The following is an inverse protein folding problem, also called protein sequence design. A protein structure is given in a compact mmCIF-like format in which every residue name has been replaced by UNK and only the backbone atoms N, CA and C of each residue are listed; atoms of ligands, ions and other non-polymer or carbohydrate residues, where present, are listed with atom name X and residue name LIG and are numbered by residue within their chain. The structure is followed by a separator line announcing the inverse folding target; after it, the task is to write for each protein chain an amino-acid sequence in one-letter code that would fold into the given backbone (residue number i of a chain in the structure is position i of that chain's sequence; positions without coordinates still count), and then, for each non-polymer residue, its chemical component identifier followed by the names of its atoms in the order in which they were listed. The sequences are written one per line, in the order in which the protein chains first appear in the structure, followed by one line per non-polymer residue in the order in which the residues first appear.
data_IF_969046369878
#
_entry.id   IF_969046369878
#
_cell.length_a   1.000
_cell.length_b   1.000
_cell.length_c   1.000
_cell.angle_alpha   90.00
_cell.angle_beta   90.00
_cell.angle_gamma   90.00
#
_symmetry.space_group_name_H-M   'P 1'
#
loop_
_entity.id
_entity.type
_entity.pdbx_description
1 polymer ?
#
# COMPACT_ATOMS: atom_id res chain seq x y z
N UNK A 1 -7.59 60.92 23.42
CA UNK A 1 -8.50 60.00 22.66
C UNK A 1 -8.47 58.65 22.72
N UNK A 2 -8.30 57.96 23.60
CA UNK A 2 -9.61 56.88 23.77
C UNK A 2 -9.10 55.85 22.80
N UNK A 3 -8.82 54.71 23.09
CA UNK A 3 -9.34 53.69 24.37
C UNK A 3 -10.60 53.95 24.44
N UNK A 4 -11.38 52.71 24.31
CA UNK A 4 -12.17 51.58 24.76
C UNK A 4 -12.27 50.27 24.93
N UNK A 5 -13.40 49.81 25.68
CA UNK A 5 -13.61 48.20 25.41
C UNK A 5 -14.06 47.75 26.74
N UNK A 6 -14.76 46.35 26.78
CA UNK A 6 -15.72 46.09 25.94
C UNK A 6 -17.15 46.48 26.44
N UNK A 7 -18.35 45.44 25.86
CA UNK A 7 -19.69 44.12 26.79
C UNK A 7 -19.97 43.86 25.29
N UNK A 8 -20.77 42.64 25.33
CA UNK A 8 -21.12 41.60 26.73
C UNK A 8 -22.27 41.72 27.46
N UNK A 9 -23.43 40.90 26.42
CA UNK A 9 -24.49 40.01 27.41
C UNK A 9 -25.50 39.44 25.90
N UNK A 10 -25.81 38.34 26.39
CA UNK A 10 -26.60 37.88 27.50
C UNK A 10 -26.57 36.43 26.62
N UNK A 11 -26.05 35.04 27.43
CA UNK A 11 -27.64 34.21 28.21
C UNK A 11 -28.32 33.89 28.14
N UNK A 12 -28.86 32.69 27.74
CA UNK A 12 -28.23 31.91 28.67
C UNK A 12 -28.77 30.28 28.21
N UNK A 13 -28.21 28.76 28.83
CA UNK A 13 -28.72 28.48 30.34
C UNK A 13 -29.98 27.72 30.29
N UNK A 14 -29.99 26.82 30.58
CA UNK A 14 -29.69 25.53 31.27
C UNK A 14 -30.30 24.19 30.93
N UNK A 15 -30.12 23.03 31.09
CA UNK A 15 -29.79 22.24 32.21
C UNK A 15 -29.55 20.51 32.38
N UNK A 16 -28.49 19.80 32.86
CA UNK A 16 -28.87 18.44 33.12
C UNK A 16 -28.62 17.31 32.10
N UNK A 17 -28.29 16.29 32.63
CA UNK A 17 -28.23 15.54 33.55
C UNK A 17 -26.91 14.80 33.84
N UNK A 18 -26.25 14.14 35.15
CA UNK A 18 -25.29 13.71 35.43
C UNK A 18 -25.67 12.06 36.30
N UNK A 19 -25.62 11.42 36.02
CA UNK A 19 -25.06 10.57 36.76
C UNK A 19 -24.34 9.04 36.46
N UNK A 20 -23.21 8.78 37.23
CA UNK A 20 -21.76 7.69 37.16
C UNK A 20 -23.07 6.26 37.46
N UNK A 21 -22.41 5.40 37.40
CA UNK A 21 -22.37 3.99 37.37
C UNK A 21 -20.50 3.46 36.88
N UNK A 22 -20.31 2.73 37.91
CA UNK A 22 -19.58 1.46 37.80
C UNK A 22 -20.12 0.09 37.23
N UNK A 23 -19.11 -0.46 37.11
CA UNK A 23 -18.91 -2.04 36.87
C UNK A 23 -18.39 -2.58 35.60
N UNK A 24 -17.11 -3.37 35.96
CA UNK A 24 -16.86 -4.67 36.80
C UNK A 24 -17.45 -5.77 36.72
N UNK A 25 -17.60 -6.03 35.17
CA UNK A 25 -18.29 -7.26 34.94
C UNK A 25 -17.15 -8.93 35.19
N UNK A 26 -16.90 -8.96 36.63
CA UNK A 26 -16.23 -9.98 36.70
C UNK A 26 -16.95 -11.25 36.40
N UNK A 27 -16.23 -11.93 35.83
CA UNK A 27 -16.84 -13.78 35.76
C UNK A 27 -17.40 -14.24 36.66
N UNK A 28 -18.53 -14.30 36.85
CA UNK A 28 -19.23 -15.25 37.99
C UNK A 28 -19.74 -16.55 38.00
N UNK A 29 -19.18 -17.41 38.39
CA UNK A 29 -19.75 -18.47 38.30
C UNK A 29 -21.15 -18.52 38.27
N UNK A 30 -22.56 -19.37 37.72
CA UNK A 30 -23.85 -20.32 37.72
C UNK A 30 -23.47 -21.00 39.07
N UNK A 31 -23.87 -20.95 40.44
CA UNK A 31 -24.03 -22.30 41.19
C UNK A 31 -25.98 -22.68 40.12
N UNK A 32 -26.02 -24.31 40.46
CA UNK A 32 -26.48 -24.99 41.19
C UNK A 32 -27.25 -24.48 42.58
N UNK A 33 -28.56 -24.36 42.24
CA UNK A 33 -29.43 -25.00 43.02
C UNK A 33 -30.56 -25.95 42.40
N UNK A 34 -30.54 -27.53 42.81
CA UNK A 34 -30.33 -27.81 44.07
C UNK A 34 -31.97 -27.67 44.96
N UNK A 35 -32.84 -28.04 43.90
CA UNK A 35 -34.52 -27.93 45.19
C UNK A 35 -34.32 -30.45 44.82
N UNK A 36 -34.42 -31.28 45.36
CA UNK A 36 -34.81 -30.99 46.99
C UNK A 36 -34.84 -32.73 47.55
N UNK A 37 -35.22 -32.47 49.01
CA UNK A 37 -35.16 -33.67 49.84
C UNK A 37 -34.16 -34.85 50.79
N UNK A 38 -33.64 -33.88 51.82
CA UNK A 38 -33.70 -34.17 52.93
C UNK A 38 -33.27 -35.89 53.68
N UNK A 39 -32.80 -35.85 54.04
CA UNK A 39 -32.36 -36.55 54.98
C UNK A 39 -31.83 -38.12 54.78
N UNK A 40 -31.11 -39.20 54.71
CA UNK A 40 -31.22 -39.89 56.51
C UNK A 40 -29.53 -39.70 56.71
N UNK A 41 -28.89 -39.73 58.10
CA UNK A 41 -27.89 -40.78 58.38
C UNK A 41 -28.35 -42.10 58.31
N UNK A 42 -27.21 -43.17 58.31
CA UNK A 42 -26.86 -44.17 59.23
C UNK A 42 -25.40 -44.82 58.85
N UNK A 43 -24.45 -45.07 59.48
CA UNK A 43 -23.45 -45.99 59.32
C UNK A 43 -24.24 -47.51 59.41
N UNK A 44 -23.55 -48.27 58.99
CA UNK A 44 -23.02 -49.89 59.29
C UNK A 44 -23.56 -50.02 60.43
N UNK A 45 -24.07 -51.20 60.13
CA UNK A 45 -23.66 -52.71 60.59
C UNK A 45 -24.20 -53.91 59.92
N UNK A 46 -23.21 -55.47 60.03
CA UNK A 46 -23.60 -56.16 59.67
C UNK A 46 -24.83 -57.14 59.39
N UNK A 47 -24.52 -58.28 58.64
CA UNK A 47 -25.46 -59.40 57.85
C UNK A 47 -25.13 -60.90 59.32
N UNK A 48 -26.62 -60.92 59.07
CA UNK A 48 -27.06 -62.33 59.16
C UNK A 48 -28.00 -63.21 58.52
N UNK A 49 -28.27 -64.35 58.22
CA UNK A 49 -29.05 -65.09 57.38
C UNK A 49 -30.27 -65.64 58.18
N UNK A 50 -31.54 -66.00 57.20
CA UNK A 50 -32.25 -67.18 58.21
C UNK A 50 -32.39 -68.25 56.57
N UNK A 51 -32.90 -68.85 56.77
CA UNK A 51 -32.92 -70.74 55.62
C UNK A 51 -34.54 -70.86 55.44
N UNK A 52 -35.42 -70.96 54.26
CA UNK A 52 -36.13 -71.92 53.34
C UNK A 52 -36.61 -72.40 52.24
N UNK A 53 -36.33 -74.02 52.23
CA UNK A 53 -36.60 -73.78 50.88
C UNK A 53 -38.01 -75.25 50.80
N UNK A 54 -38.17 -75.96 49.49
CA UNK A 54 -38.43 -75.07 48.08
C UNK A 54 -39.62 -75.82 47.31
N UNK A 55 -39.83 -75.34 46.47
CA UNK A 55 -40.01 -76.63 45.18
C UNK A 55 -39.34 -75.96 43.88
N UNK A 56 -39.04 -76.62 42.77
CA UNK A 56 -39.25 -76.15 41.46
C UNK A 56 -37.96 -75.77 40.62
N UNK A 57 -36.85 -76.73 40.89
CA UNK A 57 -35.56 -76.25 40.35
C UNK A 57 -35.62 -76.27 38.72
N UNK A 58 -36.45 -75.62 37.64
CA UNK A 58 -36.43 -76.04 36.68
C UNK A 58 -34.88 -75.94 36.32
N UNK A 59 -34.06 -76.48 35.53
CA UNK A 59 -32.49 -76.81 35.11
C UNK A 59 -32.81 -76.16 33.38
N UNK A 60 -33.17 -74.81 33.56
CA UNK A 60 -32.70 -74.48 32.15
C UNK A 60 -31.22 -74.62 31.44
N UNK A 61 -31.25 -75.71 30.79
CA UNK A 61 -30.00 -76.41 30.30
C UNK A 61 -29.55 -75.41 29.37
N UNK A 62 -29.18 -73.74 29.49
CA UNK A 62 -28.72 -73.61 27.92
C UNK A 62 -27.57 -73.67 27.22
N UNK A 63 -27.41 -74.49 26.03
CA UNK A 63 -26.39 -74.84 25.92
C UNK A 63 -24.84 -73.91 25.73
N UNK A 64 -23.97 -74.76 25.73
CA UNK A 64 -22.63 -73.87 26.36
C UNK A 64 -22.37 -73.04 24.92
N UNK A 65 -22.83 -73.43 23.89
CA UNK A 65 -22.63 -72.41 22.52
C UNK A 65 -23.93 -71.48 22.29
N UNK A 66 -24.29 -71.61 23.51
CA UNK A 66 -25.29 -70.32 23.02
C UNK A 66 -24.65 -68.79 23.99
N UNK A 67 -23.86 -69.27 24.76
CA UNK A 67 -22.69 -67.96 25.48
C UNK A 67 -22.62 -66.92 24.39
N UNK A 68 -23.15 -65.78 23.51
CA UNK A 68 -22.73 -65.07 22.56
C UNK A 68 -21.54 -64.07 23.51
N UNK A 69 -20.44 -64.78 23.49
CA UNK A 69 -19.39 -63.52 23.52
C UNK A 69 -19.06 -63.11 22.44
N UNK A 70 -20.30 -62.74 21.67
CA UNK A 70 -20.22 -61.56 20.41
C UNK A 70 -21.26 -60.24 21.14
N UNK A 71 -21.09 -59.38 20.98
CA UNK A 71 -22.24 -58.53 21.23
C UNK A 71 -23.23 -58.59 19.47
N UNK A 72 -24.12 -57.83 19.91
CA UNK A 72 -25.21 -58.09 18.99
C UNK A 72 -24.62 -57.73 17.66
N UNK A 73 -24.68 -58.18 16.35
CA UNK A 73 -23.51 -57.42 15.05
C UNK A 73 -24.24 -56.28 14.63
N UNK A 74 -25.14 -55.63 15.20
CA UNK A 74 -25.66 -54.16 15.22
C UNK A 74 -24.26 -53.35 16.29
N UNK A 75 -24.07 -53.98 17.32
CA UNK A 75 -23.70 -53.28 18.50
C UNK A 75 -21.64 -53.77 18.35
N UNK A 76 -21.59 -54.81 17.52
CA UNK A 76 -20.28 -55.46 17.54
C UNK A 76 -20.00 -54.56 15.86
N UNK A 77 -20.63 -53.68 14.94
CA UNK A 77 -20.12 -52.62 14.05
C UNK A 77 -20.23 -51.33 14.91
N UNK A 78 -20.63 -51.23 15.73
CA UNK A 78 -20.72 -49.92 16.17
C UNK A 78 -19.56 -49.61 17.30
N UNK A 79 -18.98 -51.04 17.66
CA UNK A 79 -17.75 -51.31 18.67
C UNK A 79 -16.92 -51.26 17.89
N UNK A 80 -16.88 -52.11 16.66
CA UNK A 80 -15.45 -51.79 15.91
C UNK A 80 -15.42 -50.27 14.81
N UNK A 81 -16.41 -49.62 14.96
CA UNK A 81 -16.43 -48.59 14.18
C UNK A 81 -16.30 -47.13 15.11
N UNK A 82 -16.42 -47.86 16.63
CA UNK A 82 -16.08 -46.83 17.53
C UNK A 82 -13.76 -47.04 17.70
N UNK A 83 -13.45 -48.58 17.87
CA UNK A 83 -12.53 -48.75 18.43
C UNK A 83 -11.59 -48.37 16.96
N UNK A 84 -12.10 -48.70 15.19
CA UNK A 84 -11.49 -48.12 14.32
C UNK A 84 -11.40 -46.89 14.42
N UNK A 85 -11.40 -46.18 15.03
CA UNK A 85 -11.16 -44.46 15.21
C UNK A 85 -9.16 -44.96 15.54
N UNK A 86 -8.69 -45.30 15.21
CA UNK A 86 -7.24 -45.77 14.55
C UNK A 86 -6.78 -44.07 15.17
N UNK A 87 -5.76 -43.78 15.78
CA UNK A 87 -5.02 -42.38 15.98
C UNK A 87 -4.02 -42.05 14.35
N UNK A 88 -4.52 -42.30 13.36
CA UNK A 88 -3.85 -41.92 12.21
C UNK A 88 -4.20 -40.21 12.25
N UNK A 89 -3.99 -39.68 13.36
CA UNK A 89 -3.53 -37.99 12.70
C UNK A 89 -2.69 -37.89 12.40
N UNK A 90 -2.26 -37.75 11.14
CA UNK A 90 -0.69 -37.90 10.25
C UNK A 90 -0.34 -37.32 10.37
N UNK A 91 1.07 -37.53 10.49
CA UNK A 91 2.18 -36.69 10.85
C UNK A 91 2.69 -35.57 9.82
N UNK A 92 2.49 -36.14 8.42
CA UNK A 92 1.99 -35.27 7.18
C UNK A 92 1.35 -33.37 7.41
N UNK A 93 0.38 -33.75 8.29
CA UNK A 93 -0.60 -32.68 8.90
C UNK A 93 0.23 -31.95 9.50
N UNK A 94 0.98 -32.35 10.43
CA UNK A 94 1.70 -31.36 11.81
C UNK A 94 2.81 -31.01 11.06
N UNK A 95 3.33 -31.44 10.32
CA UNK A 95 4.83 -31.10 9.23
C UNK A 95 4.51 -30.56 8.55
N UNK A 96 3.51 -30.29 7.60
CA UNK A 96 2.82 -29.30 7.04
C UNK A 96 2.21 -27.90 8.01
N UNK A 97 1.81 -28.03 8.84
CA UNK A 97 1.53 -26.71 9.75
C UNK A 97 3.01 -25.99 10.69
N UNK A 98 3.40 -27.05 10.78
CA UNK A 98 5.05 -26.51 11.04
C UNK A 98 5.53 -25.83 9.64
N UNK A 99 5.79 -26.04 9.12
CA UNK A 99 6.13 -25.96 7.65
C UNK A 99 5.85 -24.68 7.30
N UNK A 100 4.07 -24.19 7.52
CA UNK A 100 3.50 -23.34 6.87
C UNK A 100 3.50 -21.78 7.77
N UNK A 101 3.92 -21.99 9.40
CA UNK A 101 4.07 -21.24 10.29
C UNK A 101 5.52 -20.54 10.39
N UNK A 102 6.56 -21.82 10.00
CA UNK A 102 8.17 -21.03 9.80
C UNK A 102 8.29 -20.39 8.53
N UNK A 103 7.39 -20.45 7.53
CA UNK A 103 7.44 -19.52 6.49
C UNK A 103 6.26 -18.53 6.52
N UNK A 104 5.35 -18.18 7.45
CA UNK A 104 5.00 -17.44 8.04
C UNK A 104 5.50 -16.19 8.50
N UNK A 105 6.48 -16.95 9.54
CA UNK A 105 7.81 -16.40 10.28
C UNK A 105 8.66 -16.25 9.42
N UNK A 106 8.85 -16.49 8.57
CA UNK A 106 9.97 -15.88 7.72
C UNK A 106 9.48 -14.60 6.24
N UNK A 107 8.41 -14.45 6.03
CA UNK A 107 7.57 -13.52 5.39
C UNK A 107 7.19 -12.34 6.37
N UNK A 108 6.79 -12.32 7.34
CA UNK A 108 6.84 -11.65 8.49
C UNK A 108 8.13 -11.10 8.48
N UNK A 109 9.19 -11.74 8.98
CA UNK A 109 11.17 -11.29 8.76
C UNK A 109 11.07 -10.32 8.25
N UNK A 110 10.99 -11.14 6.21
CA UNK A 110 11.33 -10.26 5.30
C UNK A 110 10.71 -8.97 5.34
N UNK A 111 8.93 -8.88 6.03
CA UNK A 111 8.39 -7.49 5.63
C UNK A 111 8.92 -6.76 6.46
N UNK A 112 9.49 -6.95 8.04
CA UNK A 112 10.37 -6.27 8.85
C UNK A 112 11.28 -5.26 8.27
N UNK A 113 11.78 -6.62 7.48
CA UNK A 113 13.54 -5.73 6.91
C UNK A 113 12.85 -5.04 5.91
N UNK A 114 12.20 -5.02 5.08
CA UNK A 114 11.87 -4.22 4.08
C UNK A 114 11.20 -2.77 4.54
N UNK A 115 10.44 -2.89 5.72
CA UNK A 115 9.76 -1.85 6.62
C UNK A 115 10.68 -1.15 7.13
N UNK A 116 12.16 -1.58 7.80
CA UNK A 116 12.61 -1.02 8.02
C UNK A 116 13.84 -0.81 7.27
N UNK A 117 14.28 -1.08 6.19
CA UNK A 117 14.97 -0.45 4.93
C UNK A 117 13.95 1.15 4.14
N UNK A 118 12.78 0.76 4.36
CA UNK A 118 12.17 1.87 3.92
C UNK A 118 12.11 2.89 5.12
N UNK A 119 11.82 2.93 6.00
CA UNK A 119 12.10 3.66 7.01
C UNK A 119 13.17 3.91 7.21
N UNK A 120 14.60 3.62 7.01
CA UNK A 120 15.92 3.89 6.69
C UNK A 120 16.41 4.73 5.44
N UNK A 121 16.03 4.66 4.33
CA UNK A 121 16.12 5.10 2.86
C UNK A 121 15.06 6.14 2.71
N UNK A 122 13.85 5.70 2.87
CA UNK A 122 12.60 7.16 2.57
C UNK A 122 12.76 7.30 1.35
N UNK A 123 12.72 6.09 0.29
CA UNK A 123 12.67 6.60 -1.33
C UNK A 123 11.87 7.48 -1.89
N UNK A 124 12.10 8.96 -1.99
CA UNK A 124 11.48 9.92 -2.68
C UNK A 124 11.45 10.30 -3.99
N UNK A 125 10.57 10.78 -4.56
CA UNK A 125 11.10 11.38 -6.22
C UNK A 125 11.70 12.92 -6.02
N UNK A 126 12.85 12.58 -7.35
CA UNK A 126 13.35 13.94 -7.32
C UNK A 126 12.72 15.10 -7.55
N UNK A 127 12.93 16.38 -7.51
CA UNK A 127 12.41 17.23 -8.21
C UNK A 127 12.92 17.74 -9.60
N UNK A 128 12.14 18.50 -9.64
CA UNK A 128 12.62 19.22 -11.33
C UNK A 128 11.93 20.62 -11.78
N UNK A 129 13.06 21.42 -12.32
CA UNK A 129 12.53 22.73 -12.32
C UNK A 129 13.32 22.71 -13.52
N UNK A 130 12.51 24.05 -14.93
CA UNK A 130 13.45 24.72 -15.88
C UNK A 130 14.13 25.84 -15.68
N UNK A 131 14.94 26.14 -15.04
CA UNK A 131 16.16 26.78 -14.90
C UNK A 131 16.42 28.06 -15.98
N UNK A 132 15.93 27.88 -17.08
CA UNK A 132 16.15 28.59 -18.58
C UNK A 132 15.59 27.93 -19.79
N UNK A 133 15.20 28.59 -20.99
CA UNK A 133 14.34 28.33 -21.78
C UNK A 133 15.47 29.25 -22.90
N UNK A 134 15.48 28.91 -23.99
CA UNK A 134 16.16 29.52 -25.47
C UNK A 134 15.29 29.41 -26.54
N UNK A 135 14.73 30.27 -27.18
CA UNK A 135 13.57 29.73 -28.38
C UNK A 135 13.76 30.33 -29.56
N UNK A 136 14.33 29.50 -30.87
CA UNK A 136 14.73 30.41 -32.31
C UNK A 136 13.70 29.60 -33.33
N UNK A 137 14.01 29.51 -34.74
CA UNK A 137 12.87 28.77 -35.94
C UNK A 137 11.44 29.20 -35.80
N UNK A 138 10.68 29.34 -34.66
CA UNK A 138 9.26 30.36 -34.76
C UNK A 138 9.82 31.20 -35.20
N UNK A 139 8.84 31.53 -36.72
CA UNK A 139 8.28 32.85 -37.09
C UNK A 139 7.25 33.11 -37.45
N UNK A 140 6.54 33.60 -37.06
CA UNK A 140 5.10 34.37 -37.05
C UNK A 140 4.36 34.71 -38.23
N UNK A 141 5.44 35.69 -38.52
CA UNK A 141 4.85 36.58 -39.88
C UNK A 141 4.44 36.05 -41.18
N UNK A 142 5.42 34.39 -41.34
CA UNK A 142 4.68 34.29 -42.47
C UNK A 142 3.61 32.99 -42.36
N UNK A 143 2.70 32.78 -43.11
CA UNK A 143 2.04 31.34 -42.95
C UNK A 143 2.65 29.80 -42.70
N UNK A 144 3.86 30.04 -43.15
CA UNK A 144 4.63 28.70 -42.98
C UNK A 144 4.79 27.39 -42.12
N UNK A 145 5.46 26.41 -42.49
CA UNK A 145 5.60 25.50 -41.28
C UNK A 145 6.77 26.00 -40.26
N UNK A 146 6.48 25.41 -39.10
CA UNK A 146 7.77 26.35 -38.29
C UNK A 146 9.01 25.52 -38.14
N UNK A 147 10.35 25.57 -37.97
CA UNK A 147 11.13 24.29 -37.55
C UNK A 147 11.98 25.08 -36.47
N UNK A 148 11.04 24.58 -35.11
CA UNK A 148 11.29 25.21 -33.63
C UNK A 148 12.77 24.24 -33.32
N UNK A 149 13.79 25.50 -32.91
CA UNK A 149 14.63 25.31 -31.97
C UNK A 149 14.82 25.35 -30.68
N UNK A 150 14.49 24.68 -29.98
CA UNK A 150 13.97 25.29 -28.06
C UNK A 150 15.07 24.41 -27.43
N UNK A 151 16.33 25.42 -26.90
CA UNK A 151 17.11 25.00 -25.81
C UNK A 151 16.17 25.10 -24.16
N UNK A 152 16.40 23.75 -23.69
CA UNK A 152 15.90 24.08 -22.68
C UNK A 152 17.36 23.53 -21.09
N UNK A 153 17.14 24.22 -20.03
CA UNK A 153 18.07 24.10 -19.01
C UNK A 153 17.00 23.65 -17.61
N UNK A 154 17.26 22.12 -17.44
CA UNK A 154 16.43 21.77 -16.34
C UNK A 154 17.29 21.55 -15.06
N UNK A 155 16.31 22.00 -13.98
CA UNK A 155 17.35 21.69 -12.63
C UNK A 155 16.97 20.38 -12.43
N UNK A 156 17.54 18.70 -12.57
CA UNK A 156 17.07 18.27 -11.52
C UNK A 156 17.89 18.16 -9.60
N UNK A 157 17.12 18.13 -8.70
CA UNK A 157 17.55 17.94 -7.22
C UNK A 157 17.03 16.16 -6.98
N UNK A 158 18.00 15.52 -6.83
CA UNK A 158 17.99 14.54 -5.72
C UNK A 158 17.76 14.64 -4.42
N UNK A 159 16.24 14.53 -4.14
CA UNK A 159 16.44 15.11 -2.20
C UNK A 159 16.04 13.60 -1.56
N UNK A 160 17.01 12.95 -2.20
CA UNK A 160 17.37 11.86 -1.15
C UNK A 160 18.73 11.82 -0.80
N UNK A 161 18.47 11.58 0.63
CA UNK A 161 20.09 12.21 1.65
C UNK A 161 20.57 10.68 1.38
N UNK A 162 20.42 9.19 1.51
CA UNK A 162 21.06 7.99 0.95
C UNK A 162 20.81 7.01 -0.22
N UNK A 163 20.22 7.90 -0.56
CA UNK A 163 19.53 6.80 -2.46
C UNK A 163 20.49 8.32 -3.53
N UNK A 164 21.45 7.71 -4.48
CA UNK A 164 21.92 7.87 -5.80
C UNK A 164 21.02 7.59 -6.74
N UNK A 165 21.05 8.22 -8.08
CA UNK A 165 20.41 8.35 -9.19
C UNK A 165 20.97 7.98 -9.92
N UNK A 166 20.32 7.11 -10.71
CA UNK A 166 21.34 6.73 -12.24
C UNK A 166 20.30 7.05 -13.53
N UNK A 167 20.32 8.14 -14.33
CA UNK A 167 19.55 7.80 -15.37
C UNK A 167 20.18 7.56 -16.04
N UNK A 168 19.57 6.66 -16.86
CA UNK A 168 20.09 5.67 -17.98
C UNK A 168 19.74 6.18 -19.39
N UNK A 169 20.69 5.62 -20.52
CA UNK A 169 19.80 5.92 -21.76
C UNK A 169 18.62 5.64 -22.35
N UNK A 170 18.40 6.15 -23.12
CA UNK A 170 16.56 5.99 -23.63
C UNK A 170 16.04 7.02 -23.32
N UNK A 171 15.72 8.06 -22.44
CA UNK A 171 15.76 9.16 -21.72
C UNK A 171 15.09 9.78 -23.10
N UNK A 172 14.02 10.62 -22.88
CA UNK A 172 13.32 11.19 -24.11
C UNK A 172 12.66 12.92 -23.52
N UNK A 173 13.12 13.66 -24.41
CA UNK A 173 12.39 14.99 -23.86
C UNK A 173 11.49 16.07 -25.20
N UNK A 174 10.21 16.35 -24.39
CA UNK A 174 9.26 16.69 -25.93
C UNK A 174 8.67 18.01 -25.32
N UNK A 175 8.52 19.07 -26.11
CA UNK A 175 8.31 20.22 -25.61
C UNK A 175 7.04 20.68 -26.77
N UNK A 176 5.91 20.97 -26.02
CA UNK A 176 4.29 21.55 -26.79
C UNK A 176 3.83 22.92 -26.74
N UNK A 177 3.01 23.40 -27.78
CA UNK A 177 2.22 24.44 -27.18
C UNK A 177 0.98 23.80 -27.91
N UNK A 178 -0.19 24.22 -26.75
CA UNK A 178 -1.22 24.25 -27.32
C UNK A 178 -1.56 22.39 -27.68
N UNK A 179 -0.93 21.65 -26.94
CA UNK A 179 -1.16 20.11 -27.25
C UNK A 179 -0.18 19.78 -28.29
N UNK A 180 0.21 20.60 -29.47
CA UNK A 180 0.78 20.37 -30.37
C UNK A 180 2.33 20.13 -30.30
N UNK A 181 2.89 19.17 -30.73
CA UNK A 181 4.14 19.09 -30.32
C UNK A 181 5.08 19.95 -31.09
N UNK A 182 6.12 20.95 -30.22
CA UNK A 182 7.04 21.58 -31.23
C UNK A 182 8.22 21.00 -31.59
N UNK A 183 8.70 19.86 -31.08
CA UNK A 183 10.22 19.37 -30.78
C UNK A 183 9.69 18.41 -30.11
N UNK A 184 11.20 17.67 -30.54
CA UNK A 184 11.92 16.52 -29.35
C UNK A 184 13.22 16.37 -29.66
N UNK A 185 14.08 16.00 -28.16
CA UNK A 185 15.23 15.72 -28.00
C UNK A 185 15.66 14.46 -27.00
N UNK A 186 16.80 14.32 -26.68
CA UNK A 186 17.46 13.42 -25.74
C UNK A 186 18.76 14.19 -24.45
N UNK A 187 18.72 13.87 -23.57
CA UNK A 187 19.99 14.06 -23.20
C UNK A 187 20.73 13.02 -22.00
N UNK A 188 21.93 13.45 -22.28
CA UNK A 188 23.70 12.48 -21.82
C UNK A 188 23.14 11.77 -20.33
N UNK A 189 23.07 10.36 -21.13
CA UNK A 189 22.90 9.55 -19.39
C UNK A 189 24.04 10.09 -18.33
N UNK A 190 23.18 10.10 -17.06
CA UNK A 190 24.10 11.13 -15.81
C UNK A 190 23.68 10.03 -14.39
N UNK A 191 24.94 9.98 -13.60
CA UNK A 191 24.71 9.93 -12.33
C UNK A 191 24.73 11.11 -11.19
N UNK A 192 23.69 11.29 -10.35
CA UNK A 192 23.40 11.93 -9.66
C UNK A 192 23.71 11.75 -7.81
N UNK A 193 24.41 11.69 -7.08
CA UNK A 193 24.41 11.70 -6.02
C UNK A 193 23.33 11.51 -4.73
N UNK A 194 23.86 11.12 -3.82
CA UNK A 194 22.58 11.57 -2.66
C UNK A 194 22.83 13.09 -2.18
N UNK A 195 21.35 13.85 -2.34
CA UNK A 195 21.88 14.95 -2.13
C UNK A 195 22.19 15.87 -3.01
N UNK A 196 21.94 15.98 -4.47
CA UNK A 196 22.69 16.38 -5.24
C UNK A 196 21.77 17.08 -6.36
N UNK A 197 22.25 18.10 -7.24
CA UNK A 197 21.67 19.15 -7.94
C UNK A 197 22.50 19.12 -9.07
N UNK A 198 22.07 18.60 -9.78
CA UNK A 198 22.51 18.48 -11.60
C UNK A 198 21.50 19.23 -12.47
N UNK A 199 22.29 20.25 -12.95
CA UNK A 199 21.83 21.07 -14.19
C UNK A 199 22.08 20.28 -15.73
N UNK A 200 20.46 19.79 -16.29
CA UNK A 200 20.96 19.34 -17.70
C UNK A 200 20.50 20.05 -18.69
N UNK A 201 21.48 20.25 -19.68
CA UNK A 201 21.43 21.32 -20.85
C UNK A 201 20.86 20.22 -22.30
N UNK A 202 19.76 20.57 -23.12
CA UNK A 202 19.60 20.08 -23.85
C UNK A 202 18.69 20.93 -25.16
N UNK A 203 18.92 20.35 -26.39
CA UNK A 203 18.38 21.30 -27.18
C UNK A 203 17.13 20.29 -27.99
N UNK A 204 15.68 20.67 -28.09
CA UNK A 204 15.17 19.84 -28.58
C UNK A 204 14.53 20.62 -29.78
N UNK A 205 14.41 19.78 -30.95
CA UNK A 205 14.65 20.57 -32.49
C UNK A 205 12.72 19.88 -33.30
N UNK A 206 11.52 20.50 -33.75
CA UNK A 206 11.16 20.45 -34.58
C UNK A 206 11.24 20.78 -35.92
N UNK A 207 10.52 20.29 -37.13
CA UNK A 207 10.90 19.98 -38.50
C UNK A 207 9.52 20.56 -39.06
N UNK A 208 8.76 21.29 -40.21
CA UNK A 208 7.71 21.06 -40.56
C UNK A 208 6.63 21.28 -39.76
N UNK A 209 6.75 21.86 -38.30
CA UNK A 209 5.61 22.13 -37.32
C UNK A 209 4.55 22.94 -38.15
N UNK A 210 3.36 22.43 -38.44
CA UNK A 210 2.02 22.97 -39.12
C UNK A 210 1.31 23.50 -37.63
N UNK A 211 1.08 24.71 -37.39
CA UNK A 211 -0.08 25.55 -36.65
C UNK A 211 -0.98 26.09 -36.83
N UNK A 212 -2.10 25.66 -36.34
CA UNK A 212 -3.36 26.24 -37.14
C UNK A 212 -3.66 28.15 -37.47
N UNK A 213 -3.90 28.44 -38.14
CA UNK A 213 -4.60 30.05 -38.25
C UNK A 213 -5.11 30.76 -36.17
N UNK A 214 -5.96 29.83 -35.48
CA UNK A 214 -6.41 29.97 -34.46
C UNK A 214 -4.71 30.15 -33.40
N UNK A 215 -4.23 29.10 -33.22
CA UNK A 215 -2.94 28.87 -32.79
C UNK A 215 -1.82 29.92 -33.01
N UNK A 216 -1.86 30.03 -34.34
CA UNK A 216 -0.77 30.69 -34.75
C UNK A 216 -1.23 32.27 -34.29
N UNK A 217 -2.37 32.89 -34.15
CA UNK A 217 -3.16 34.09 -33.75
C UNK A 217 -2.83 34.17 -31.97
N UNK A 218 -3.15 33.05 -31.66
CA UNK A 218 -2.85 32.96 -29.80
C UNK A 218 -1.72 32.79 -29.31
N UNK A 219 -0.77 32.35 -30.12
CA UNK A 219 0.31 32.28 -29.96
C UNK A 219 1.42 33.87 -30.29
N UNK A 220 1.22 34.48 -31.26
CA UNK A 220 1.22 36.00 -31.42
C UNK A 220 0.49 36.71 -30.59
N UNK A 221 -0.47 36.41 -29.86
CA UNK A 221 -1.15 37.41 -28.96
C UNK A 221 -0.27 36.75 -27.40
N UNK A 222 -0.05 36.01 -27.40
CA UNK A 222 0.64 35.35 -26.08
C UNK A 222 2.07 36.29 -26.21
N UNK A 223 2.56 36.00 -26.96
CA UNK A 223 3.99 36.75 -27.11
C UNK A 223 4.34 38.47 -27.02
N UNK A 224 2.53 38.81 -27.86
CA UNK A 224 2.40 40.12 -27.28
C UNK A 224 2.04 40.51 -25.74
N UNK A 225 1.30 39.79 -25.35
CA UNK A 225 1.40 39.67 -23.82
C UNK A 225 2.37 39.03 -23.51
N UNK A 226 3.41 39.04 -23.42
CA UNK A 226 4.82 38.64 -22.53
C UNK A 226 4.81 37.59 -22.01
N UNK A 227 4.27 36.60 -22.45
CA UNK A 227 3.41 35.48 -21.38
C UNK A 227 3.18 34.06 -22.38
N UNK A 228 3.90 33.59 -23.18
CA UNK A 228 4.09 32.02 -23.92
C UNK A 228 4.19 31.33 -22.91
N UNK A 229 3.05 30.22 -23.07
CA UNK A 229 2.90 28.92 -22.82
C UNK A 229 3.57 27.63 -23.07
N UNK A 230 3.80 27.19 -22.32
CA UNK A 230 4.77 25.66 -23.38
C UNK A 230 4.78 24.49 -21.80
N UNK A 231 4.08 23.41 -22.76
CA UNK A 231 4.37 21.91 -21.88
C UNK A 231 5.72 21.70 -22.24
N UNK A 232 6.77 21.64 -21.16
CA UNK A 232 7.88 20.22 -21.21
C UNK A 232 7.22 19.41 -20.91
N UNK A 233 8.03 17.91 -21.34
CA UNK A 233 7.76 16.31 -20.82
C UNK A 233 8.90 15.84 -21.07
N UNK A 234 9.28 15.16 -19.92
CA UNK A 234 10.47 14.60 -19.79
C UNK A 234 10.36 12.89 -19.34
N UNK A 235 11.04 11.89 -19.92
CA UNK A 235 10.86 10.65 -20.04
C UNK A 235 11.99 10.21 -19.78
N UNK A 236 12.61 9.69 -18.70
CA UNK A 236 14.00 8.90 -17.97
C UNK A 236 13.56 7.64 -17.85
N UNK A 237 14.29 6.79 -18.35
CA UNK A 237 14.79 5.22 -17.34
C UNK A 237 15.90 5.77 -15.97
N UNK A 238 14.89 5.47 -15.06
CA UNK A 238 16.17 6.18 -13.98
C UNK A 238 16.20 4.21 -12.65
N UNK A 239 17.16 4.47 -12.37
CA UNK A 239 17.52 3.27 -10.91
C UNK A 239 18.04 4.47 -9.71
N UNK A 240 17.59 4.01 -8.72
CA UNK A 240 18.76 4.03 -7.55
C UNK A 240 19.37 3.24 -6.97
N UNK A 241 20.43 4.06 -6.51
CA UNK A 241 22.16 3.41 -5.81
C UNK A 241 21.62 3.41 -4.60
N UNK A 242 22.54 2.55 -3.65
CA UNK A 242 22.84 2.26 -2.93
C UNK A 242 24.28 1.72 -2.27
N UNK A 243 25.14 2.44 -2.02
CA UNK A 243 26.37 1.37 -1.84
C UNK A 243 27.06 1.04 -3.28
N UNK A 244 26.93 -0.18 -3.13
CA UNK A 244 27.28 -1.20 -4.51
C UNK A 244 26.45 -1.28 -5.34
N UNK A 245 24.83 -1.13 -4.54
CA UNK A 245 23.57 -2.23 -5.15
C UNK A 245 22.90 -1.09 -5.89
N UNK A 246 22.59 -1.41 -7.20
CA UNK A 246 21.42 -0.69 -7.99
C UNK A 246 19.75 -1.45 -7.55
N UNK A 247 19.01 -0.71 -7.73
CA UNK A 247 17.93 -1.24 -8.03
C UNK A 247 17.21 -1.36 -9.54
N UNK A 248 15.88 -2.06 -9.66
CA UNK A 248 15.44 -2.23 -11.25
C UNK A 248 15.10 -0.94 -11.57
N UNK A 249 15.00 -0.91 -13.20
CA UNK A 249 14.75 0.30 -13.77
C UNK A 249 13.20 0.76 -13.49
N UNK A 250 13.09 2.01 -12.97
CA UNK A 250 11.81 2.46 -12.82
C UNK A 250 11.85 3.90 -14.52
N UNK A 251 10.99 4.31 -14.49
CA UNK A 251 10.60 5.50 -15.29
C UNK A 251 10.13 6.49 -14.51
N UNK A 252 11.60 7.39 -14.74
CA UNK A 252 10.63 9.17 -13.54
C UNK A 252 9.75 9.62 -15.15
N UNK A 253 8.80 10.26 -15.30
CA UNK A 253 8.22 11.11 -16.19
C UNK A 253 7.84 12.30 -15.36
N UNK A 254 8.37 13.57 -16.44
CA UNK A 254 8.09 14.77 -15.27
C UNK A 254 7.07 15.65 -16.76
N UNK A 255 6.24 16.21 -15.84
CA UNK A 255 5.31 17.45 -16.79
C UNK A 255 5.27 18.92 -16.53
N UNK A 256 6.33 19.49 -16.98
CA UNK A 256 6.43 20.67 -16.62
C UNK A 256 5.40 21.90 -17.50
N UNK A 257 4.64 22.47 -17.26
CA UNK A 257 3.68 23.88 -17.31
C UNK A 257 4.54 25.20 -17.13
N UNK A 258 4.75 25.55 -17.81
CA UNK A 258 5.90 27.08 -18.12
C UNK A 258 5.19 27.98 -18.62
N UNK A 259 5.59 28.81 -18.12
CA UNK A 259 5.48 30.22 -19.49
C UNK A 259 7.04 31.17 -19.54
N UNK A 260 6.81 32.04 -20.79
CA UNK A 260 8.37 32.62 -20.72
C UNK A 260 7.79 33.60 -21.47
N UNK A 261 8.71 34.93 -21.23
CA UNK A 261 8.69 36.37 -21.89
C UNK A 261 8.64 36.74 -23.21
N UNK A 262 9.33 36.10 -24.03
CA UNK A 262 9.33 35.90 -25.57
C UNK A 262 10.30 34.76 -26.20
N UNK A 263 9.95 34.80 -27.65
CA UNK A 263 10.31 33.74 -28.38
C UNK A 263 11.42 34.00 -28.90
N UNK A 264 12.78 34.21 -28.10
CA UNK A 264 13.91 34.22 -28.82
C UNK A 264 15.00 33.38 -27.62
N UNK A 265 15.92 33.77 -28.00
CA UNK A 265 17.63 32.96 -27.54
C UNK A 265 17.63 33.15 -25.96
N UNK A 266 17.31 34.67 -25.64
CA UNK A 266 17.40 34.77 -24.21
C UNK A 266 15.78 34.92 -23.47
N UNK A 267 15.22 34.27 -23.60
CA UNK A 267 13.83 33.91 -23.14
C UNK A 267 13.86 33.76 -21.34
N UNK A 268 12.94 34.82 -20.87
CA UNK A 268 12.79 34.50 -19.10
C UNK A 268 11.80 33.34 -18.64
N UNK A 269 11.93 32.73 -18.07
CA UNK A 269 10.72 31.65 -17.57
C UNK A 269 10.14 32.73 -16.61
N UNK A 270 8.77 33.04 -16.11
CA UNK A 270 8.25 33.72 -15.81
C UNK A 270 7.21 33.25 -14.55
N UNK A 271 7.12 31.99 -14.70
CA UNK A 271 6.07 30.92 -13.85
C UNK A 271 6.25 29.44 -14.60
N UNK A 272 6.67 28.78 -13.84
CA UNK A 272 6.97 27.25 -14.21
C UNK A 272 5.81 26.68 -12.90
N UNK A 273 5.40 25.33 -12.97
CA UNK A 273 4.84 24.06 -12.05
C UNK A 273 5.46 22.99 -13.26
N UNK A 274 6.23 22.06 -12.24
CA UNK A 274 6.72 20.41 -12.33
C UNK A 274 6.13 20.17 -11.60
N UNK A 275 4.90 18.66 -12.13
CA UNK A 275 5.05 17.50 -11.30
C UNK A 275 5.95 16.37 -11.95
N UNK A 276 5.89 15.29 -10.95
CA UNK A 276 7.20 14.30 -11.86
C UNK A 276 6.09 13.16 -10.98
N UNK A 277 6.09 11.85 -11.71
CA UNK A 277 5.47 10.41 -11.66
C UNK A 277 6.88 9.78 -11.77
N UNK A 278 6.82 8.64 -10.92
CA UNK A 278 7.66 7.97 -10.99
C UNK A 278 6.81 6.31 -11.34
N UNK A 279 7.18 5.56 -12.24
CA UNK A 279 6.35 4.10 -12.57
C UNK A 279 7.56 3.02 -12.85
N UNK A 280 6.86 1.90 -12.28
CA UNK A 280 7.59 0.61 -13.12
C UNK A 280 7.35 0.86 -14.27
N UNK A 281 8.45 0.03 -15.00
CA UNK A 281 8.70 -0.16 -16.66
C UNK A 281 7.95 -1.99 -17.06
#
# INVERSE_FOLDING_TARGET
MTVEKPQEMTGDTNSGEFVTHKDVHRIKHPSIDTNDSSSSRYSVDSQKPRIGPPPGTYIINLPKDQIYRVPPPENARRYENLSRRKTNQSNCRRCFCHFLAALLILLFLAALVVGILYLVYQPHKPRFSVSGVSVTGINLTSSSPLSPVIGIKVRSQNVNEKLGLIYEKGNEADVFYGGIKLGNGKFTAFKQPADNVTVIVTVLKGSSIQLTSSSRKELTESQKKGKVPFGIRIKAPVKFKVGAVTTWTMTVTVDCKIKVDKLTASATVITENCDTGLSLL
#
